data_IF_889417450647
#
_entry.id   IF_889417450647
#
_cell.length_a   1.000
_cell.length_b   1.000
_cell.length_c   1.000
_cell.angle_alpha   90.00
_cell.angle_beta   90.00
_cell.angle_gamma   90.00
#
_symmetry.space_group_name_H-M   'P 1'
#
loop_
_entity.id
_entity.type
_entity.pdbx_description
1 polymer ?
#
# COMPACT_ATOMS: atom_id res chain seq x y z
N UNK A 1 -11.29 17.61 -9.84
CA UNK A 1 -12.68 17.55 -10.49
C UNK A 1 -12.80 15.63 -9.74
N UNK A 2 -11.90 14.59 -9.72
CA UNK A 2 -12.15 13.21 -9.88
C UNK A 2 -11.98 13.23 -8.34
N UNK A 3 -11.12 14.04 -7.44
CA UNK A 3 -11.41 14.00 -6.02
C UNK A 3 -12.73 13.88 -5.04
N UNK A 4 -13.65 14.89 -5.74
CA UNK A 4 -14.84 15.42 -5.12
C UNK A 4 -15.92 14.46 -5.97
N UNK A 5 -15.64 13.67 -7.04
CA UNK A 5 -16.60 12.80 -7.64
C UNK A 5 -16.29 11.41 -6.78
N UNK A 6 -14.92 11.21 -6.71
CA UNK A 6 -14.63 9.83 -5.64
C UNK A 6 -14.91 9.95 -4.36
N UNK A 7 -15.17 11.16 -3.58
CA UNK A 7 -15.46 11.04 -2.64
C UNK A 7 -17.01 11.12 -2.04
N UNK A 8 -17.50 11.91 -3.26
CA UNK A 8 -19.38 11.79 -2.89
C UNK A 8 -19.78 10.09 -3.74
N UNK A 9 -19.05 9.22 -4.14
CA UNK A 9 -19.76 7.95 -4.43
C UNK A 9 -18.79 7.09 -3.36
N UNK A 10 -18.12 7.21 -2.55
CA UNK A 10 -18.02 6.64 -1.30
C UNK A 10 -18.61 6.76 0.04
N UNK A 11 -19.22 8.28 -0.18
CA UNK A 11 -20.11 8.89 1.24
C UNK A 11 -21.60 8.47 0.72
N UNK A 12 -21.94 8.25 -0.18
CA UNK A 12 -23.00 7.79 -0.95
C UNK A 12 -23.07 6.02 -0.24
N UNK A 13 -22.19 5.15 -0.94
CA UNK A 13 -22.48 3.63 -0.39
C UNK A 13 -21.81 4.06 1.19
N UNK A 14 -21.75 4.69 2.09
CA UNK A 14 -21.04 4.61 3.62
C UNK A 14 -22.20 4.22 4.45
N UNK A 15 -21.95 3.27 5.51
CA UNK A 15 -22.91 2.30 5.91
C UNK A 15 -23.38 3.74 7.11
N UNK A 16 -22.82 4.57 7.42
CA UNK A 16 -23.72 5.50 8.35
C UNK A 16 -24.73 6.47 7.26
N UNK A 17 -26.20 6.87 7.61
CA UNK A 17 -26.65 7.36 7.31
C UNK A 17 -26.36 8.45 7.39
N UNK A 18 -25.77 9.12 8.20
CA UNK A 18 -25.25 10.84 7.99
C UNK A 18 -24.42 10.97 6.90
N UNK A 19 -23.42 10.52 6.76
CA UNK A 19 -22.63 10.15 5.56
C UNK A 19 -23.33 10.50 4.55
N UNK A 20 -24.30 9.56 3.88
CA UNK A 20 -25.21 9.74 2.91
C UNK A 20 -25.94 10.72 2.52
N UNK A 21 -26.69 11.25 3.18
CA UNK A 21 -27.30 12.59 4.02
C UNK A 21 -26.47 14.20 3.19
N UNK A 22 -25.19 13.65 4.02
CA UNK A 22 -24.22 14.56 3.64
C UNK A 22 -23.66 14.65 2.24
N UNK A 23 -23.57 13.61 1.64
CA UNK A 23 -23.39 12.85 0.26
C UNK A 23 -24.23 14.19 -0.68
N UNK A 24 -25.76 13.68 -0.28
CA UNK A 24 -26.72 14.71 -1.54
C UNK A 24 -27.08 15.71 -1.59
N UNK A 25 -26.83 16.38 0.16
CA UNK A 25 -26.60 17.67 0.39
C UNK A 25 -25.61 18.47 -0.58
N UNK A 26 -24.49 18.12 -0.14
CA UNK A 26 -23.12 18.30 -1.22
C UNK A 26 -23.25 18.36 -2.53
N UNK A 27 -24.11 16.93 -2.75
CA UNK A 27 -23.93 17.11 -4.66
C UNK A 27 -25.27 18.10 -4.81
N UNK A 28 -26.03 18.08 -4.35
CA UNK A 28 -26.87 19.45 -4.61
C UNK A 28 -26.47 20.77 -5.26
N UNK A 29 -25.50 21.26 -4.01
CA UNK A 29 -24.64 22.36 -3.76
C UNK A 29 -23.22 22.54 -5.19
N UNK A 30 -23.15 21.39 -4.86
CA UNK A 30 -22.04 21.08 -6.34
C UNK A 30 -22.33 21.05 -7.91
N UNK A 31 -23.38 20.93 -7.74
CA UNK A 31 -24.18 20.62 -9.94
C UNK A 31 -24.37 22.22 -9.81
N UNK A 32 -24.50 23.12 -8.33
CA UNK A 32 -25.07 24.42 -9.05
C UNK A 32 -23.29 25.24 -9.57
N UNK A 33 -22.36 24.53 -9.41
CA UNK A 33 -21.15 25.59 -9.21
C UNK A 33 -20.20 24.86 -10.34
N UNK A 34 -20.23 23.63 -9.78
CA UNK A 34 -19.04 22.32 -10.81
C UNK A 34 -19.97 21.29 -11.44
N UNK A 35 -20.88 21.22 -12.34
CA UNK A 35 -21.48 19.99 -12.96
C UNK A 35 -20.63 18.80 -13.47
N UNK A 36 -20.11 19.49 -14.43
CA UNK A 36 -19.01 18.57 -15.21
C UNK A 36 -18.18 18.04 -14.57
N UNK A 37 -17.72 18.47 -12.97
CA UNK A 37 -16.83 17.45 -12.62
C UNK A 37 -17.79 15.88 -11.47
N UNK A 38 -19.37 15.87 -11.75
CA UNK A 38 -20.15 14.99 -10.92
C UNK A 38 -20.68 14.27 -12.15
N UNK A 39 -20.37 14.24 -13.43
CA UNK A 39 -21.05 13.78 -14.29
C UNK A 39 -21.24 11.86 -14.19
N UNK A 40 -20.10 11.42 -13.20
CA UNK A 40 -19.68 9.98 -13.02
C UNK A 40 -20.83 9.66 -11.64
N UNK A 41 -20.97 10.60 -10.95
CA UNK A 41 -21.65 10.35 -9.76
C UNK A 41 -22.99 9.08 -10.04
N UNK A 42 -23.58 9.90 -11.10
CA UNK A 42 -24.56 9.06 -11.22
C UNK A 42 -24.96 7.91 -12.00
N UNK A 43 -23.77 7.88 -13.02
CA UNK A 43 -23.59 6.80 -13.92
C UNK A 43 -23.36 4.98 -12.61
N UNK A 44 -24.59 4.50 -13.52
CA UNK A 44 -24.43 2.78 -12.98
C UNK A 44 -23.22 2.18 -12.75
N UNK A 45 -22.43 2.12 -13.99
CA UNK A 45 -21.02 1.18 -13.60
C UNK A 45 -19.78 1.89 -12.79
N UNK A 46 -19.92 3.62 -12.77
CA UNK A 46 -19.01 4.33 -12.12
C UNK A 46 -19.35 4.81 -10.96
N UNK A 47 -20.58 5.05 -10.48
CA UNK A 47 -21.17 6.01 -9.69
C UNK A 47 -21.47 5.34 -8.27
N UNK A 48 -22.63 5.25 -7.76
CA UNK A 48 -22.97 4.59 -6.47
C UNK A 48 -22.64 3.10 -5.93
N UNK A 49 -23.02 2.43 -6.94
CA UNK A 49 -22.66 0.96 -7.53
C UNK A 49 -21.56 0.56 -6.81
N UNK A 50 -20.34 1.11 -7.62
CA UNK A 50 -19.09 0.90 -7.27
C UNK A 50 -18.94 0.80 -5.89
N UNK A 51 -19.33 1.95 -5.01
CA UNK A 51 -19.05 2.26 -3.92
C UNK A 51 -19.69 1.07 -2.98
N UNK A 52 -21.07 0.51 -3.37
CA UNK A 52 -22.44 -0.87 -2.68
C UNK A 52 -20.96 -1.82 -3.14
N UNK A 53 -20.53 -2.48 -4.25
CA UNK A 53 -19.92 -3.20 -4.27
C UNK A 53 -18.50 -3.26 -3.24
N UNK A 54 -17.71 -2.02 -2.95
CA UNK A 54 -16.83 -2.11 -2.48
C UNK A 54 -17.65 -2.36 -0.61
N UNK A 55 -18.49 -1.85 -0.30
CA UNK A 55 -18.92 -1.93 0.93
C UNK A 55 -19.57 -3.56 0.90
N UNK A 56 -20.27 -4.11 -0.02
CA UNK A 56 -20.81 -5.42 0.05
C UNK A 56 -19.76 -6.31 0.46
N UNK A 57 -18.23 -6.10 -0.28
CA UNK A 57 -17.42 -7.33 -0.29
C UNK A 57 -16.92 -6.93 1.42
N UNK A 58 -16.54 -5.57 1.71
CA UNK A 58 -15.99 -5.55 3.12
C UNK A 58 -16.97 -6.41 4.61
N UNK A 59 -18.22 -6.03 4.09
CA UNK A 59 -19.48 -6.74 5.32
C UNK A 59 -19.08 -8.00 5.66
N UNK A 60 -19.49 -8.75 3.73
CA UNK A 60 -19.12 -9.93 3.79
C UNK A 60 -17.48 -11.23 4.20
N UNK A 61 -16.88 -10.13 4.12
CA UNK A 61 -15.35 -10.50 4.56
C UNK A 61 -15.13 -10.05 6.28
N UNK A 62 -15.86 -9.07 6.83
CA UNK A 62 -16.16 -9.09 8.49
C UNK A 62 -17.25 -9.83 8.85
N UNK A 63 -18.06 -10.46 8.30
CA UNK A 63 -19.40 -11.86 9.25
C UNK A 63 -18.17 -12.77 8.92
N UNK A 64 -17.41 -13.06 8.37
CA UNK A 64 -16.73 -14.00 8.05
C UNK A 64 -15.21 -13.90 9.08
N UNK A 65 -14.80 -12.96 9.35
CA UNK A 65 -13.94 -12.88 10.52
C UNK A 65 -14.30 -13.16 11.57
N UNK A 66 -15.64 -12.66 11.97
CA UNK A 66 -16.27 -12.98 13.11
C UNK A 66 -16.27 -14.55 13.57
N UNK A 67 -16.74 -15.24 12.91
CA UNK A 67 -16.97 -16.66 12.36
C UNK A 67 -15.38 -17.15 12.59
N UNK A 68 -14.25 -16.72 11.78
CA UNK A 68 -13.43 -17.76 11.63
C UNK A 68 -12.26 -17.26 12.62
N UNK A 69 -12.70 -15.80 13.48
CA UNK A 69 -11.89 -15.25 14.28
C UNK A 69 -12.39 -14.68 15.53
N UNK A 70 -13.15 -15.24 16.10
CA UNK A 70 -13.95 -15.38 17.41
C UNK A 70 -13.29 -13.85 18.51
N UNK A 71 -13.71 -13.08 19.17
CA UNK A 71 -12.72 -12.49 19.94
C UNK A 71 -12.36 -13.24 21.16
N UNK A 72 -10.71 -12.97 21.27
CA UNK A 72 -10.04 -13.86 22.05
C UNK A 72 -9.66 -12.50 23.34
N UNK A 73 -9.37 -13.25 24.30
CA UNK A 73 -8.61 -12.21 25.08
C UNK A 73 -7.41 -11.71 24.21
N UNK A 74 -6.84 -10.42 24.26
CA UNK A 74 -6.56 -9.84 23.72
C UNK A 74 -4.59 -10.29 24.19
N UNK A 75 -3.56 -11.45 23.68
CA UNK A 75 -2.71 -11.74 23.62
C UNK A 75 -1.76 -10.52 24.43
N UNK A 76 -1.53 -10.71 25.94
CA UNK A 76 -0.77 -9.51 26.15
C UNK A 76 1.11 -10.14 26.04
N UNK A 77 1.40 -8.98 25.16
CA UNK A 77 3.30 -9.23 24.53
C UNK A 77 2.88 -9.02 23.52
N UNK A 78 1.80 -8.90 22.06
CA UNK A 78 2.52 -8.82 20.47
C UNK A 78 3.39 -7.40 20.80
N UNK A 79 3.92 -8.16 20.08
CA UNK A 79 5.18 -6.71 19.81
C UNK A 79 4.43 -5.76 18.83
N UNK A 80 4.89 -4.60 18.95
CA UNK A 80 4.47 -3.09 18.38
C UNK A 80 5.10 -2.99 16.82
N UNK A 81 6.20 -3.90 16.47
CA UNK A 81 6.73 -4.59 15.18
C UNK A 81 6.47 -5.46 14.89
N UNK A 82 6.03 -6.26 14.33
CA UNK A 82 6.51 -7.77 13.38
C UNK A 82 7.09 -7.54 11.74
N UNK A 83 8.08 -8.32 12.04
CA UNK A 83 8.49 -8.46 10.53
C UNK A 83 7.98 -9.97 9.91
N UNK A 84 6.82 -9.67 9.59
CA UNK A 84 6.02 -10.91 9.40
C UNK A 84 5.99 -12.12 7.71
N UNK A 85 6.98 -11.16 7.11
CA UNK A 85 7.44 -12.07 5.97
C UNK A 85 8.30 -10.91 5.09
N UNK A 86 9.33 -11.86 4.42
CA UNK A 86 10.13 -11.11 3.55
C UNK A 86 10.84 -11.91 2.85
N UNK A 87 11.18 -11.34 1.48
CA UNK A 87 12.06 -11.93 -0.02
C UNK A 87 13.58 -12.75 0.59
N UNK A 88 12.98 -14.32 0.74
CA UNK A 88 14.72 -14.87 1.17
C UNK A 88 15.90 -14.88 -0.05
N UNK A 89 15.48 -14.46 -1.65
CA UNK A 89 15.81 -13.93 -2.46
C UNK A 89 16.78 -12.57 -2.53
N UNK A 90 16.46 -11.69 -1.61
CA UNK A 90 16.39 -10.19 -1.44
C UNK A 90 17.78 -9.68 -1.56
N UNK A 91 18.62 -10.43 -1.74
CA UNK A 91 20.25 -9.62 -1.68
C UNK A 91 20.58 -10.12 -3.16
N UNK A 92 20.70 -11.67 -3.70
CA UNK A 92 20.54 -12.42 -5.15
C UNK A 92 19.62 -11.13 -5.90
N UNK A 93 18.33 -10.70 -5.70
CA UNK A 93 17.88 -10.06 -6.60
C UNK A 93 18.25 -8.29 -6.67
N UNK A 94 18.84 -7.88 -5.60
CA UNK A 94 19.57 -6.56 -5.69
C UNK A 94 20.38 -6.62 -6.13
N UNK A 95 21.41 -7.56 -5.79
CA UNK A 95 22.89 -7.48 -6.76
C UNK A 95 22.60 -7.47 -8.11
N UNK A 96 21.78 -9.04 -8.66
CA UNK A 96 21.10 -8.76 -9.93
C UNK A 96 21.03 -7.78 -10.65
N UNK A 97 19.82 -7.04 -9.87
CA UNK A 97 19.63 -5.48 -10.66
C UNK A 97 19.87 -4.60 -10.17
N UNK A 98 21.38 -4.14 -9.42
CA UNK A 98 22.27 -3.46 -9.76
C UNK A 98 23.49 -3.92 -10.60
N UNK A 99 23.35 -5.00 -11.14
CA UNK A 99 24.20 -4.95 -12.30
C UNK A 99 23.57 -5.24 -13.96
N UNK A 100 22.28 -5.44 -13.74
CA UNK A 100 21.50 -5.48 -15.23
C UNK A 100 21.89 -4.26 -15.88
N UNK A 101 21.66 -2.68 -15.88
CA UNK A 101 21.69 -2.28 -16.24
C UNK A 101 23.54 -1.55 -17.15
N UNK A 102 24.52 -2.32 -16.12
CA UNK A 102 25.65 -2.29 -16.51
C UNK A 102 26.15 -3.62 -17.72
N UNK A 103 25.23 -4.59 -17.80
CA UNK A 103 25.46 -5.65 -18.61
C UNK A 103 24.92 -6.11 -19.92
N UNK A 104 24.96 -6.50 -20.65
CA UNK A 104 24.40 -6.89 -21.91
C UNK A 104 24.01 -8.22 -22.02
N UNK A 105 23.56 -8.49 -20.85
CA UNK A 105 22.77 -9.58 -20.40
C UNK A 105 21.57 -9.82 -20.23
N UNK A 106 20.56 -10.63 -20.85
CA UNK A 106 18.94 -10.88 -19.91
C UNK A 106 19.05 -10.95 -18.16
N UNK A 107 18.19 -10.52 -17.93
CA UNK A 107 17.68 -10.77 -16.24
C UNK A 107 18.37 -11.86 -15.98
N UNK A 108 17.30 -13.26 -16.79
CA UNK A 108 17.86 -14.60 -16.57
C UNK A 108 19.34 -14.66 -16.11
N UNK A 109 19.83 -14.34 -17.03
CA UNK A 109 21.79 -15.26 -17.22
C UNK A 109 22.38 -14.23 -15.55
N UNK A 110 21.58 -12.72 -15.78
CA UNK A 110 22.51 -12.16 -14.75
C UNK A 110 21.68 -12.73 -12.92
N UNK A 111 20.62 -13.09 -13.06
CA UNK A 111 20.40 -13.60 -11.83
C UNK A 111 20.94 -14.94 -11.42
N UNK A 112 21.11 -16.10 -12.45
CA UNK A 112 21.60 -17.52 -12.58
C UNK A 112 23.26 -17.15 -11.92
N UNK A 113 23.63 -15.84 -12.91
CA UNK A 113 24.94 -15.40 -12.50
C UNK A 113 25.43 -15.10 -10.77
N UNK A 114 24.64 -14.68 -10.39
CA UNK A 114 24.42 -13.80 -9.26
C UNK A 114 24.16 -14.71 -7.95
N UNK A 115 23.67 -15.92 -8.25
CA UNK A 115 23.25 -16.80 -7.26
C UNK A 115 24.72 -18.07 -7.44
N UNK A 116 25.42 -17.67 -8.42
CA UNK A 116 26.87 -18.60 -8.11
C UNK A 116 27.70 -17.58 -7.49
N UNK A 117 27.50 -16.68 -7.09
CA UNK A 117 28.92 -15.51 -6.74
C UNK A 117 28.41 -15.62 -5.00
N UNK A 118 29.97 -15.79 -4.20
CA UNK A 118 30.56 -15.70 -2.85
C UNK A 118 29.06 -14.76 -2.17
N UNK A 119 29.22 -14.51 -1.12
CA UNK A 119 28.60 -13.72 -0.30
C UNK A 119 29.98 -12.36 -0.51
N UNK A 120 30.89 -12.40 -0.29
CA UNK A 120 32.22 -11.26 -0.69
C UNK A 120 31.96 -10.88 -1.69
N UNK A 121 31.83 -11.73 -2.93
CA UNK A 121 31.66 -10.96 -4.37
C UNK A 121 30.47 -10.46 -4.06
N UNK A 122 29.08 -10.69 -3.85
CA UNK A 122 27.57 -10.13 -3.56
C UNK A 122 28.10 -8.58 -2.74
N UNK A 123 28.73 -8.89 -1.90
CA UNK A 123 28.63 -7.64 -1.14
C UNK A 123 29.69 -6.49 -1.17
N UNK A 124 30.66 -6.88 -2.52
CA UNK A 124 31.69 -5.78 -3.20
C UNK A 124 30.61 -5.37 -4.18
N UNK A 125 29.91 -6.10 -4.93
CA UNK A 125 28.94 -5.32 -6.01
C UNK A 125 27.78 -4.29 -5.50
N UNK A 126 27.98 -4.61 -4.05
CA UNK A 126 26.92 -3.81 -3.11
C UNK A 126 27.00 -2.59 -2.82
N UNK A 127 28.79 -2.86 -2.13
CA UNK A 127 29.39 -1.58 -1.81
C UNK A 127 29.73 -0.46 -3.10
N UNK A 128 29.87 -0.85 -4.11
CA UNK A 128 30.43 -0.41 -5.43
C UNK A 128 28.59 0.47 -6.01
N UNK A 129 27.53 -0.64 -5.86
CA UNK A 129 26.75 0.33 -6.32
C UNK A 129 26.36 1.51 -5.27
N UNK A 130 26.12 1.30 -3.96
CA UNK A 130 25.87 2.03 -3.25
C UNK A 130 26.71 3.23 -3.53
N UNK A 131 28.43 3.19 -3.39
CA UNK A 131 29.17 4.04 -3.66
C UNK A 131 29.35 4.86 -2.68
N UNK A 132 30.54 5.84 -2.70
CA UNK A 132 30.88 6.42 -1.44
C UNK A 132 29.61 7.86 -1.09
N UNK A 133 28.51 7.54 -0.29
CA UNK A 133 27.96 8.96 -0.20
C UNK A 133 28.16 9.84 0.65
N UNK A 134 28.34 11.13 0.09
CA UNK A 134 28.93 12.51 1.10
C UNK A 134 27.67 12.85 1.70
N UNK A 135 26.21 12.88 1.35
CA UNK A 135 25.22 13.36 1.76
C UNK A 135 23.42 12.48 0.80
N UNK A 136 22.28 13.25 2.25
CA UNK A 136 21.26 12.42 1.86
C UNK A 136 20.34 12.50 0.03
N UNK A 137 21.33 13.96 -0.64
CA UNK A 137 21.20 13.09 -2.15
C UNK A 137 21.55 12.36 -2.87
N UNK A 138 22.65 11.94 -2.38
CA UNK A 138 23.32 10.96 -3.25
C UNK A 138 22.70 9.31 -2.92
N UNK A 139 21.47 9.83 -3.56
CA UNK A 139 20.69 8.12 -3.66
C UNK A 139 20.77 6.97 -4.36
N UNK A 140 20.85 5.80 -4.09
CA UNK A 140 21.46 4.53 -4.58
C UNK A 140 20.07 4.47 -5.58
N UNK A 141 20.94 3.69 -6.84
CA UNK A 141 20.02 3.12 -8.32
C UNK A 141 18.56 2.63 -7.16
N UNK A 142 17.80 2.17 -8.25
CA UNK A 142 16.36 1.71 -8.09
C UNK A 142 16.49 0.15 -8.12
N UNK A 143 17.46 -0.44 -8.00
CA UNK A 143 17.66 -2.01 -7.20
C UNK A 143 17.01 -2.24 -6.21
N UNK A 144 17.15 -0.95 -5.20
CA UNK A 144 16.88 -1.38 -3.51
C UNK A 144 15.57 -1.68 -4.24
N UNK A 145 14.65 -1.25 -4.64
CA UNK A 145 13.06 -1.12 -4.44
C UNK A 145 12.68 -2.97 -5.07
N UNK A 146 13.84 -3.98 -5.56
CA UNK A 146 13.30 -5.01 -6.01
C UNK A 146 13.05 -6.17 -4.86
N UNK A 147 13.38 -5.67 -3.51
CA UNK A 147 13.37 -6.58 -2.31
C UNK A 147 11.61 -5.89 -1.89
N UNK A 148 11.31 -7.44 -1.30
CA UNK A 148 9.65 -6.52 -0.42
C UNK A 148 10.21 -7.31 1.14
N UNK A 149 9.55 -6.42 1.81
CA UNK A 149 9.52 -7.07 3.43
C UNK A 149 7.95 -6.74 3.46
N UNK A 150 7.30 -7.50 4.26
CA UNK A 150 6.18 -7.02 4.95
C UNK A 150 6.77 -7.31 6.62
N UNK A 151 5.62 -5.82 7.55
CA UNK A 151 5.43 -5.29 8.60
C UNK A 151 4.12 -5.72 8.72
N UNK A 152 3.73 -6.06 10.40
CA UNK A 152 2.52 -5.66 10.77
C UNK A 152 3.33 -4.88 12.07
N UNK A 153 2.26 -3.56 12.19
CA UNK A 153 2.45 -2.65 12.94
C UNK A 153 1.51 -2.42 14.58
N UNK A 154 1.51 -1.73 14.78
CA UNK A 154 0.32 -1.40 16.04
C UNK A 154 1.14 -0.13 16.52
N UNK A 155 0.26 0.61 16.13
CA UNK A 155 0.83 2.32 16.22
C UNK A 155 -0.56 3.45 16.33
N UNK A 156 -0.37 4.45 16.54
CA UNK A 156 -1.66 5.56 16.78
C UNK A 156 -1.57 5.72 15.87
N UNK A 157 -2.78 6.52 15.79
CA UNK A 157 -3.54 7.17 14.54
C UNK A 157 -2.63 8.24 13.89
N UNK A 158 -1.92 8.69 14.72
CA UNK A 158 -0.50 9.82 13.96
C UNK A 158 0.13 9.33 13.24
N UNK A 159 0.95 8.44 13.34
CA UNK A 159 1.53 7.43 13.18
C UNK A 159 1.22 6.91 11.55
N UNK A 160 0.25 6.23 11.63
CA UNK A 160 -0.73 5.63 10.62
C UNK A 160 -1.32 6.79 9.56
N UNK A 161 -2.04 7.78 9.92
CA UNK A 161 -1.86 9.10 9.12
C UNK A 161 0.10 9.51 8.12
N UNK A 162 0.86 9.40 9.11
CA UNK A 162 1.95 9.73 8.22
C UNK A 162 2.30 8.41 7.06
N UNK A 163 2.59 7.48 7.65
CA UNK A 163 2.56 6.47 6.82
C UNK A 163 1.75 6.37 5.59
N UNK A 164 0.29 6.41 5.56
CA UNK A 164 -0.35 6.79 4.57
C UNK A 164 0.13 7.76 3.25
N UNK A 165 1.09 8.60 3.67
CA UNK A 165 1.71 9.89 2.97
C UNK A 165 3.10 8.68 2.04
N UNK A 166 2.90 7.68 2.49
CA UNK A 166 4.10 7.01 1.91
C UNK A 166 3.77 6.08 0.86
N UNK A 167 3.87 6.62 -0.06
CA UNK A 167 3.25 6.53 -1.59
C UNK A 167 3.66 5.23 -2.72
N UNK A 168 5.17 5.05 -1.59
CA UNK A 168 5.81 3.60 -2.41
C UNK A 168 5.56 2.59 -1.40
N UNK A 169 4.75 2.56 -0.35
CA UNK A 169 4.20 1.41 0.51
C UNK A 169 2.85 0.82 0.11
N UNK A 170 2.55 -0.30 -0.26
CA UNK A 170 1.41 -0.93 -0.11
C UNK A 170 1.16 -0.94 1.61
N UNK A 171 -0.01 -0.46 1.94
CA UNK A 171 -0.66 -0.77 3.05
C UNK A 171 -1.81 -1.27 3.15
N UNK A 172 -2.13 -1.98 3.82
CA UNK A 172 -3.51 -2.16 4.28
C UNK A 172 -3.83 -2.18 5.92
N UNK A 173 -4.90 -2.25 6.31
CA UNK A 173 -5.25 -1.45 7.82
C UNK A 173 -6.42 -2.18 8.28
N UNK A 174 -6.84 -2.50 9.51
CA UNK A 174 -7.56 -3.03 10.12
C UNK A 174 -8.49 -1.43 10.46
N UNK A 175 -9.87 -2.02 11.36
CA UNK A 175 -10.34 -0.98 11.66
C UNK A 175 -9.74 -0.21 12.66
N UNK A 176 -10.13 0.86 13.31
CA UNK A 176 -9.48 1.82 14.23
C UNK A 176 -10.21 1.22 15.67
N UNK A 177 -9.72 0.91 16.15
CA UNK A 177 -10.13 0.92 18.10
C UNK A 177 -9.49 2.53 19.05
N UNK A 178 -10.51 2.09 19.65
CA UNK A 178 -10.12 2.57 21.02
C UNK A 178 -8.75 1.88 22.39
N UNK A 179 -8.58 1.01 21.93
CA UNK A 179 -7.76 0.33 23.02
C UNK A 179 -6.59 0.43 23.30
#
# INVERSE_FOLDING_TARGET
GQAYESLLVRMRAHPLPEARTYAEMMLVELRKVVPSFLKRVDLPDRGEEVGRYATDVRERLEDLAEEYFPPEEAVAGSPVVDLTDWDPDAEVKLVAAALYPATNRSDREVDARVRTMSIEERLAILRAFVGDRGNRRHRPGRALERPAYRFDVLSDYGAFRDMQRHRMMTLDWQRLSTD
#
